data_IF_780393524239
#
_entry.id   IF_780393524239
#
_cell.length_a   1.000
_cell.length_b   1.000
_cell.length_c   1.000
_cell.angle_alpha   90.00
_cell.angle_beta   90.00
_cell.angle_gamma   90.00
#
_symmetry.space_group_name_H-M   'P 1'
#
loop_
_entity.id
_entity.type
_entity.pdbx_description
1 polymer ?
#
# COMPACT_ATOMS: atom_id res chain seq x y z
N UNK A 1 7.36 7.63 29.85
CA UNK A 1 7.01 8.58 30.07
C UNK A 1 5.78 8.85 28.91
N UNK A 2 4.95 9.36 29.01
CA UNK A 2 3.47 9.59 28.19
C UNK A 2 4.04 10.12 27.02
N UNK A 3 2.49 10.79 25.96
CA UNK A 3 2.73 11.66 24.97
C UNK A 3 2.40 13.05 25.56
N UNK A 4 1.58 12.52 26.57
CA UNK A 4 0.73 14.00 27.17
C UNK A 4 2.40 14.91 27.98
N UNK A 5 2.61 14.02 29.11
CA UNK A 5 4.00 14.38 29.72
C UNK A 5 5.12 15.32 29.13
N UNK A 6 5.39 14.55 27.88
CA UNK A 6 6.49 15.36 26.57
C UNK A 6 5.48 16.38 26.51
N UNK A 7 4.89 16.56 26.02
CA UNK A 7 3.77 18.03 25.25
C UNK A 7 4.21 18.69 26.35
N UNK A 8 3.64 19.05 27.58
CA UNK A 8 3.46 19.32 28.74
C UNK A 8 5.08 20.25 29.47
N UNK A 9 5.73 19.35 29.09
CA UNK A 9 7.26 19.28 29.50
C UNK A 9 7.94 20.17 28.03
N UNK A 10 7.16 20.84 27.22
CA UNK A 10 7.57 21.85 25.86
C UNK A 10 8.82 21.07 25.07
N UNK A 11 8.57 19.35 24.88
CA UNK A 11 9.42 18.52 24.40
C UNK A 11 9.05 18.43 22.98
N UNK A 12 7.97 18.00 22.74
CA UNK A 12 7.17 18.01 21.79
C UNK A 12 6.31 19.19 21.05
N UNK A 13 6.67 20.02 20.14
CA UNK A 13 5.60 20.72 19.52
C UNK A 13 4.12 20.64 19.24
N UNK A 14 3.73 21.47 18.47
CA UNK A 14 2.39 20.84 17.84
C UNK A 14 2.78 20.38 16.18
N UNK A 15 3.61 20.86 15.47
CA UNK A 15 4.22 19.78 14.55
C UNK A 15 4.42 18.63 14.91
N UNK A 16 5.23 18.03 15.56
CA UNK A 16 5.41 16.86 16.12
C UNK A 16 3.98 15.91 16.62
N UNK A 17 3.16 16.50 17.32
CA UNK A 17 2.04 16.23 17.70
C UNK A 17 1.52 15.62 16.32
N UNK A 18 0.93 16.51 15.78
CA UNK A 18 0.70 16.20 14.16
C UNK A 18 1.02 14.96 13.29
N UNK A 19 2.59 15.09 13.24
CA UNK A 19 3.37 13.65 12.96
C UNK A 19 2.66 12.91 14.22
N UNK A 20 2.34 12.04 14.96
CA UNK A 20 1.75 11.26 15.77
C UNK A 20 0.41 11.09 15.76
N UNK A 21 -0.44 11.99 15.16
CA UNK A 21 -1.67 11.89 14.69
C UNK A 21 -1.76 11.14 13.49
N UNK A 22 -0.39 11.60 12.24
CA UNK A 22 -0.62 10.79 11.02
C UNK A 22 0.34 9.68 11.67
N UNK A 23 0.95 9.08 11.92
CA UNK A 23 1.54 7.71 12.87
C UNK A 23 0.11 6.77 13.88
N UNK A 24 -0.38 7.37 14.40
CA UNK A 24 -1.79 6.60 14.36
C UNK A 24 -2.68 6.02 13.81
N UNK A 25 -3.07 7.21 12.35
CA UNK A 25 -3.92 6.81 11.40
C UNK A 25 -2.69 5.49 10.44
N UNK A 26 -1.88 5.59 10.54
CA UNK A 26 -0.98 4.43 9.67
C UNK A 26 -0.87 3.25 11.09
N UNK A 27 -2.00 3.13 11.70
CA UNK A 27 -2.06 2.09 12.54
C UNK A 27 -0.83 1.83 13.45
N UNK A 28 0.30 2.57 13.58
CA UNK A 28 1.53 2.40 14.78
C UNK A 28 0.76 2.51 16.06
N UNK A 29 1.37 2.06 17.19
CA UNK A 29 1.44 1.95 18.52
C UNK A 29 1.17 3.21 19.05
N UNK A 30 2.76 3.66 18.61
CA UNK A 30 3.20 4.85 18.80
C UNK A 30 2.47 6.13 18.42
N UNK A 31 1.63 6.16 17.68
CA UNK A 31 0.34 7.25 17.15
C UNK A 31 -0.55 7.63 18.25
N UNK A 32 -0.97 8.77 18.01
CA UNK A 32 -2.32 9.32 18.90
C UNK A 32 -3.55 9.40 17.37
N UNK A 33 -4.45 9.87 18.17
CA UNK A 33 -6.13 9.92 17.12
C UNK A 33 -5.60 11.60 17.54
N UNK A 34 -6.72 11.83 16.55
CA UNK A 34 -6.78 13.86 16.50
C UNK A 34 -7.96 13.76 17.83
N UNK A 35 -8.51 12.79 18.29
CA UNK A 35 -9.33 13.46 19.39
C UNK A 35 -8.11 13.48 20.96
N UNK A 36 -7.12 13.11 21.09
CA UNK A 36 -6.54 12.63 21.61
C UNK A 36 -5.51 13.58 21.62
N UNK A 37 -5.11 14.39 20.38
CA UNK A 37 -4.19 15.38 20.26
C UNK A 37 -5.10 16.54 20.84
N UNK A 38 -6.04 16.77 19.95
CA UNK A 38 -7.17 18.06 21.11
C UNK A 38 -7.32 17.61 22.79
N UNK A 39 -7.31 16.57 23.02
CA UNK A 39 -7.34 16.38 24.49
C UNK A 39 -6.08 17.42 24.97
N UNK A 40 -4.51 16.73 24.25
CA UNK A 40 -3.47 17.21 25.34
C UNK A 40 -2.94 18.46 24.73
N UNK A 41 -3.30 18.95 23.47
CA UNK A 41 -2.89 20.32 23.44
C UNK A 41 -3.91 21.10 23.74
N UNK A 42 -5.29 21.29 23.96
CA UNK A 42 -6.24 21.93 24.14
C UNK A 42 -6.45 22.46 22.19
N UNK A 43 -6.24 22.50 21.68
CA UNK A 43 -5.95 22.77 20.50
C UNK A 43 -6.80 22.71 19.40
N UNK A 44 -7.53 22.91 18.02
CA UNK A 44 -8.07 22.16 17.11
C UNK A 44 -6.78 21.56 16.09
N UNK A 45 -7.20 20.38 15.75
CA UNK A 45 -6.31 20.00 14.73
C UNK A 45 -6.28 21.13 13.12
N UNK A 46 -7.88 21.38 13.11
CA UNK A 46 -7.67 22.51 12.24
C UNK A 46 -7.13 24.15 12.33
N UNK A 47 -6.57 24.20 13.39
CA UNK A 47 -5.70 25.73 13.59
C UNK A 47 -3.82 25.47 13.39
N UNK A 48 -3.48 24.11 13.63
CA UNK A 48 -2.55 23.58 13.62
C UNK A 48 -2.12 23.01 12.19
N UNK A 49 -2.79 22.80 11.65
CA UNK A 49 -2.57 22.25 10.18
C UNK A 49 -3.13 22.49 8.82
N UNK A 50 -3.35 23.37 7.52
CA UNK A 50 -3.92 22.89 7.13
C UNK A 50 -4.51 22.47 5.96
N UNK A 51 -5.85 22.21 5.96
CA UNK A 51 -7.12 21.22 5.07
C UNK A 51 -6.14 20.85 3.94
N UNK A 52 -5.02 21.80 2.88
CA UNK A 52 -4.40 21.45 1.73
C UNK A 52 -2.95 20.57 2.15
N UNK A 53 -2.18 20.85 3.37
CA UNK A 53 -1.02 20.15 4.20
C UNK A 53 -1.71 18.69 4.67
N UNK A 54 -2.97 18.62 5.20
CA UNK A 54 -3.64 17.55 5.73
C UNK A 54 -3.49 16.54 4.36
N UNK A 55 -4.29 17.06 3.46
CA UNK A 55 -4.47 16.00 2.28
C UNK A 55 -2.78 15.54 1.41
N UNK A 56 -2.35 16.53 1.10
CA UNK A 56 -0.51 16.29 1.09
C UNK A 56 -0.38 15.12 1.74
N UNK A 57 -0.42 15.37 2.92
CA UNK A 57 0.30 14.13 3.91
C UNK A 57 -0.47 12.87 4.09
N UNK A 58 -1.61 12.94 3.88
CA UNK A 58 -2.54 11.69 3.72
C UNK A 58 -2.70 10.81 1.90
N UNK A 59 -2.06 11.62 1.15
CA UNK A 59 -1.54 11.17 0.26
C UNK A 59 -0.45 10.81 0.01
N UNK A 60 0.76 11.22 0.49
CA UNK A 60 1.91 10.70 1.08
C UNK A 60 1.66 9.34 1.49
N UNK A 61 1.07 8.97 2.91
CA UNK A 61 0.16 7.98 3.68
C UNK A 61 -0.20 6.58 2.71
N UNK A 62 -0.84 7.26 1.65
CA UNK A 62 -1.70 6.34 1.04
C UNK A 62 -0.66 5.60 0.03
N UNK A 63 0.36 6.36 -0.57
CA UNK A 63 1.65 5.81 -1.76
C UNK A 63 2.48 5.22 -0.41
N UNK A 64 2.44 5.40 0.64
CA UNK A 64 3.80 4.37 0.83
C UNK A 64 3.36 3.14 1.89
N UNK A 65 1.54 3.00 1.77
CA UNK A 65 0.92 1.79 2.04
C UNK A 65 0.67 0.85 0.15
N UNK A 66 0.51 1.71 -0.23
CA UNK A 66 0.66 1.44 -1.61
C UNK A 66 1.64 0.56 -2.15
N UNK A 67 3.15 0.65 -1.77
CA UNK A 67 4.18 0.34 -1.71
C UNK A 67 4.42 -0.60 -0.83
N UNK A 68 3.76 -0.56 -0.14
CA UNK A 68 4.69 -1.55 1.01
C UNK A 68 3.70 -3.28 0.44
N UNK A 69 2.21 -2.60 0.09
CA UNK A 69 1.08 -3.73 -0.18
C UNK A 69 1.99 -4.39 -1.12
N UNK A 70 2.59 -3.18 -2.67
CA UNK A 70 3.09 -4.11 -3.38
C UNK A 70 4.47 -5.12 -3.43
N UNK A 71 4.91 -4.58 -2.31
CA UNK A 71 6.34 -5.42 -1.98
C UNK A 71 6.04 -6.80 -1.51
N UNK A 72 4.94 -6.88 -0.65
CA UNK A 72 4.47 -8.16 -0.01
C UNK A 72 3.63 -8.62 -0.97
N UNK A 73 2.80 -8.23 -2.07
CA UNK A 73 1.69 -8.88 -2.81
C UNK A 73 2.30 -10.04 -3.17
N UNK A 74 1.54 -11.21 -2.97
CA UNK A 74 1.00 -12.35 -3.62
C UNK A 74 0.26 -13.09 -4.15
N UNK A 75 -0.10 -14.16 -4.67
CA UNK A 75 -1.16 -14.66 -5.48
C UNK A 75 -0.69 -16.47 -5.54
N UNK A 76 -2.04 -16.67 -5.67
CA UNK A 76 -2.02 -18.07 -5.51
C UNK A 76 -2.28 -18.92 -7.13
N UNK A 77 -1.44 -19.93 -7.29
CA UNK A 77 -1.60 -20.68 -8.76
C UNK A 77 -1.13 -21.65 -8.95
N UNK A 78 -2.22 -22.90 -9.18
CA UNK A 78 -1.39 -24.14 -9.06
C UNK A 78 -1.11 -24.81 -8.06
N UNK A 79 -1.91 -24.82 -6.55
CA UNK A 79 -1.41 -25.13 -5.74
C UNK A 79 -0.45 -24.29 -4.48
N UNK A 80 0.47 -23.46 -5.33
CA UNK A 80 1.54 -22.60 -4.34
C UNK A 80 1.21 -21.24 -4.77
N UNK A 81 2.32 -20.66 -3.91
CA UNK A 81 2.12 -18.77 -3.67
C UNK A 81 3.08 -18.49 -4.52
N UNK A 82 2.49 -17.35 -5.29
CA UNK A 82 3.90 -16.50 -6.33
C UNK A 82 4.35 -14.90 -5.57
N UNK A 83 5.23 -14.37 -6.21
CA UNK A 83 5.63 -13.14 -5.17
C UNK A 83 5.01 -12.58 -6.39
N UNK A 84 3.94 -11.09 -6.57
CA UNK A 84 3.80 -10.09 -6.91
C UNK A 84 4.89 -8.64 -6.63
N UNK A 85 5.54 -8.87 -6.56
CA UNK A 85 6.74 -7.55 -5.70
C UNK A 85 7.56 -6.97 -8.00
N UNK A 86 7.68 -6.03 -8.02
CA UNK A 86 8.65 -5.51 -8.82
C UNK A 86 9.50 -6.29 -9.64
N UNK A 87 10.35 -7.00 -8.95
CA UNK A 87 11.09 -8.06 -9.81
C UNK A 87 10.60 -9.17 -10.27
N UNK A 88 9.66 -9.85 -9.50
CA UNK A 88 8.83 -10.80 -10.27
C UNK A 88 7.52 -10.53 -11.08
N UNK A 89 7.76 -9.29 -11.31
CA UNK A 89 6.40 -8.99 -12.40
C UNK A 89 7.56 -8.58 -13.44
N UNK A 90 8.83 -8.20 -13.59
CA UNK A 90 9.80 -7.98 -14.79
C UNK A 90 10.68 -9.38 -15.18
N UNK A 91 10.73 -10.50 -14.34
CA UNK A 91 10.49 -11.53 -14.65
C UNK A 91 9.65 -11.98 -15.47
N UNK A 92 8.27 -12.29 -14.94
CA UNK A 92 7.17 -12.78 -15.40
C UNK A 92 6.62 -12.23 -16.97
N UNK A 93 6.94 -10.97 -17.09
CA UNK A 93 6.86 -9.89 -18.45
C UNK A 93 7.54 -10.79 -19.35
N UNK A 94 8.97 -11.24 -18.94
CA UNK A 94 10.09 -11.33 -19.86
C UNK A 94 9.32 -13.08 -20.33
N UNK A 95 9.20 -14.14 -19.31
CA UNK A 95 8.53 -15.54 -19.53
C UNK A 95 6.94 -15.36 -20.28
N UNK A 96 6.49 -14.42 -19.42
CA UNK A 96 5.00 -14.89 -20.61
C UNK A 96 5.20 -14.16 -22.54
N UNK A 97 5.73 -13.10 -22.87
CA UNK A 97 6.44 -12.50 -24.03
C UNK A 97 7.03 -14.61 -24.61
N UNK A 98 8.24 -14.53 -24.13
CA UNK A 98 8.60 -15.60 -24.45
C UNK A 98 7.48 -17.34 -24.90
N UNK A 99 6.77 -17.37 -23.90
CA UNK A 99 5.51 -17.84 -23.86
C UNK A 99 4.12 -18.00 -25.33
N UNK A 100 4.03 -16.47 -25.39
CA UNK A 100 3.47 -16.04 -25.98
C UNK A 100 4.13 -15.92 -27.56
N UNK A 101 5.48 -15.95 -28.01
CA UNK A 101 5.96 -16.12 -29.29
C UNK A 101 6.03 -17.82 -29.20
N UNK A 102 6.36 -18.83 -28.46
CA UNK A 102 5.95 -20.09 -28.02
C UNK A 102 4.80 -20.55 -28.77
N UNK A 103 3.78 -20.04 -28.66
CA UNK A 103 2.52 -20.43 -29.13
C UNK A 103 2.35 -20.46 -30.52
N UNK A 104 2.64 -18.83 -30.79
CA UNK A 104 2.79 -18.32 -32.09
C UNK A 104 3.51 -18.84 -32.90
N UNK A 105 4.59 -19.52 -32.87
CA UNK A 105 5.58 -20.42 -33.51
C UNK A 105 4.86 -22.33 -33.42
N UNK A 106 4.15 -22.43 -33.22
CA UNK A 106 3.46 -23.74 -32.81
C UNK A 106 4.29 -24.44 -31.92
N UNK A 107 5.17 -23.88 -31.14
CA UNK A 107 5.82 -24.53 -30.20
C UNK A 107 5.33 -25.32 -28.73
N UNK A 108 5.71 -25.99 -28.50
CA UNK A 108 5.16 -26.66 -26.72
C UNK A 108 6.19 -26.93 -25.86
N UNK A 109 7.05 -25.70 -25.41
CA UNK A 109 8.41 -25.31 -24.58
C UNK A 109 7.55 -25.49 -22.75
N UNK A 110 8.24 -25.87 -22.32
CA UNK A 110 8.28 -25.95 -20.80
C UNK A 110 8.89 -24.42 -20.11
N UNK A 111 7.72 -24.02 -19.29
CA UNK A 111 9.01 -22.94 -18.88
C UNK A 111 8.69 -23.24 -17.20
N UNK A 112 9.72 -23.08 -16.41
CA UNK A 112 10.26 -22.87 -15.21
C UNK A 112 10.28 -21.80 -14.44
N UNK A 113 8.95 -21.89 -13.78
CA UNK A 113 8.82 -20.59 -12.57
C UNK A 113 9.51 -20.58 -11.50
N UNK A 114 9.57 -19.95 -10.24
CA UNK A 114 9.91 -20.30 -8.94
C UNK A 114 9.11 -19.95 -8.20
N UNK A 115 8.15 -20.51 -7.00
CA UNK A 115 7.52 -19.98 -6.15
C UNK A 115 7.93 -19.51 -5.08
N UNK A 116 7.36 -18.36 -4.47
CA UNK A 116 7.67 -17.80 -2.77
C UNK A 116 7.97 -18.60 -2.09
N UNK A 117 7.23 -20.08 -2.00
CA UNK A 117 8.23 -21.09 -1.37
C UNK A 117 9.22 -21.64 -1.97
N UNK A 118 9.99 -21.42 -2.44
CA UNK A 118 11.54 -21.64 -3.30
C UNK A 118 11.55 -23.01 -4.11
N UNK A 119 10.16 -23.75 -4.55
CA UNK A 119 9.97 -24.73 -5.28
C UNK A 119 9.88 -24.12 -6.84
N UNK A 120 10.28 -24.70 -7.87
CA UNK A 120 10.11 -24.57 -8.90
C UNK A 120 9.01 -25.46 -9.74
N UNK A 121 8.38 -24.81 -10.50
CA UNK A 121 7.46 -25.15 -11.07
C UNK A 121 7.00 -25.45 -12.70
N UNK A 122 7.14 -26.55 -13.27
CA UNK A 122 6.89 -26.63 -14.64
C UNK A 122 5.75 -26.05 -15.28
N UNK A 123 5.36 -24.98 -16.23
CA UNK A 123 4.52 -24.61 -16.71
C UNK A 123 4.54 -24.69 -17.93
N UNK A 124 3.21 -25.02 -19.24
CA UNK A 124 2.82 -24.52 -20.21
C UNK A 124 2.70 -23.26 -20.80
N UNK A 125 3.51 -22.92 -22.29
CA UNK A 125 3.27 -21.80 -22.13
C UNK A 125 1.92 -20.50 -21.77
N UNK A 126 0.43 -21.77 -21.89
CA UNK A 126 -0.19 -20.72 -21.38
C UNK A 126 -0.80 -20.71 -20.07
N UNK A 127 -0.44 -21.62 -19.26
CA UNK A 127 -0.26 -21.69 -17.45
C UNK A 127 0.61 -20.19 -17.24
N UNK A 128 1.81 -20.31 -18.12
CA UNK A 128 2.53 -19.38 -17.56
C UNK A 128 1.47 -17.76 -18.18
N UNK A 129 1.11 -17.89 -19.27
CA UNK A 129 -0.05 -16.06 -19.58
C UNK A 129 -0.91 -15.98 -18.27
N UNK A 130 -1.85 -17.70 -18.07
CA UNK A 130 -2.25 -17.23 -16.65
C UNK A 130 -1.75 -16.81 -15.58
N UNK A 131 -0.90 -17.33 -15.30
CA UNK A 131 -0.23 -16.66 -13.88
C UNK A 131 0.14 -14.91 -14.23
N UNK A 132 1.11 -14.70 -15.43
CA UNK A 132 0.77 -13.12 -15.45
C UNK A 132 0.11 -12.72 -15.61
N UNK A 133 -1.66 -12.76 -16.11
CA UNK A 133 -2.57 -12.12 -15.84
C UNK A 133 -2.90 -11.79 -14.35
N UNK A 134 -3.01 -13.20 -13.44
CA UNK A 134 -3.23 -12.98 -11.99
C UNK A 134 -2.55 -11.97 -11.56
N UNK A 135 -1.43 -12.17 -11.56
CA UNK A 135 -0.14 -11.15 -11.61
C UNK A 135 -0.77 -9.46 -11.65
N UNK A 136 -0.60 -9.25 -12.38
CA UNK A 136 -1.10 -8.21 -13.25
C UNK A 136 -2.75 -7.52 -12.52
N UNK A 137 -3.75 -8.45 -12.13
CA UNK A 137 -4.57 -8.17 -11.50
C UNK A 137 -4.44 -8.01 -10.18
N UNK A 138 -3.89 -8.62 -9.45
CA UNK A 138 -3.39 -8.00 -8.20
C UNK A 138 -2.82 -6.99 -8.29
N UNK A 139 -2.25 -6.41 -9.31
CA UNK A 139 -1.24 -5.31 -9.00
C UNK A 139 -2.00 -3.87 -9.48
N UNK A 140 -3.37 -4.33 -10.36
CA UNK A 140 -4.41 -3.20 -10.32
C UNK A 140 -5.42 -3.26 -9.81
N UNK A 141 -5.81 -4.50 -8.33
CA UNK A 141 -6.22 -3.99 -7.26
C UNK A 141 -5.61 -3.61 -5.94
N UNK A 142 -4.49 -3.25 -6.08
CA UNK A 142 -3.20 -2.67 -4.97
C UNK A 142 -3.59 -1.33 -5.44
N UNK A 143 -3.60 -0.52 -6.63
CA UNK A 143 -3.78 0.32 -7.11
C UNK A 143 -5.04 0.74 -7.18
N UNK A 144 -6.23 0.13 -7.64
CA UNK A 144 -7.54 0.49 -7.57
C UNK A 144 -7.79 1.20 -6.01
N UNK A 145 -7.55 0.44 -4.85
CA UNK A 145 -7.77 0.84 -3.56
C UNK A 145 -6.88 1.96 -3.39
N UNK A 146 -5.61 2.63 -3.82
CA UNK A 146 -4.90 3.52 -3.23
C UNK A 146 -5.63 4.65 -3.72
N UNK A 147 -6.16 3.94 -5.62
CA UNK A 147 -7.09 5.70 -5.99
C UNK A 147 -8.46 5.44 -5.05
N UNK A 148 -9.28 4.89 -4.93
CA UNK A 148 -10.42 4.96 -4.23
C UNK A 148 -10.30 5.63 -2.87
N UNK A 149 -9.16 5.64 -1.85
CA UNK A 149 -8.65 6.17 -0.40
C UNK A 149 -8.19 7.63 -0.78
N UNK A 150 -7.67 7.81 -2.27
CA UNK A 150 -7.10 9.20 -2.56
C UNK A 150 -8.52 10.37 -3.06
N UNK A 151 -9.43 9.71 -3.76
CA UNK A 151 -10.53 9.95 -3.98
C UNK A 151 -11.54 10.52 -2.68
N UNK A 152 -11.41 9.58 -1.53
CA UNK A 152 -11.74 10.24 -0.35
C UNK A 152 -11.76 10.95 0.23
N UNK A 153 -10.11 10.92 0.11
CA UNK A 153 -8.95 11.99 0.71
C UNK A 153 -9.49 13.45 -0.16
N UNK A 154 -9.63 13.51 -1.50
CA UNK A 154 -9.58 14.88 -2.08
C UNK A 154 -10.68 15.48 -2.18
N UNK A 155 -12.00 14.90 -1.54
CA UNK A 155 -13.53 14.65 -1.52
C UNK A 155 -13.94 15.23 0.25
N UNK A 156 -12.53 15.12 1.24
CA UNK A 156 -12.88 15.69 2.07
C UNK A 156 -13.01 17.20 2.31
N UNK A 157 -13.74 17.60 3.39
CA UNK A 157 -14.03 19.18 3.43
C UNK A 157 -13.00 19.50 4.97
N UNK A 158 -12.63 18.83 6.00
CA UNK A 158 -12.11 19.13 7.12
C UNK A 158 -10.96 18.13 6.98
N UNK A 159 -10.23 18.89 7.90
CA UNK A 159 -8.86 18.19 8.09
C UNK A 159 -9.05 16.83 9.14
N UNK A 160 -10.20 16.64 9.98
CA UNK A 160 -10.52 15.63 10.47
C UNK A 160 -11.04 14.60 9.84
N UNK A 161 -11.69 14.58 8.41
CA UNK A 161 -12.13 13.55 7.60
C UNK A 161 -11.44 13.20 7.15
N UNK A 162 -9.98 14.36 6.53
CA UNK A 162 -8.66 13.60 5.60
C UNK A 162 -8.04 12.62 6.78
N UNK A 163 -7.56 13.31 7.64
CA UNK A 163 -7.01 12.16 8.83
C UNK A 163 -7.86 10.72 8.92
N UNK A 164 -8.73 10.44 8.87
CA UNK A 164 -10.19 9.55 9.06
C UNK A 164 -10.20 8.60 8.14
N UNK A 165 -9.61 8.89 6.97
CA UNK A 165 -9.25 7.86 5.52
C UNK A 165 -8.13 7.01 5.85
N UNK A 166 -8.50 6.16 6.12
CA UNK A 166 -7.14 5.04 6.21
C UNK A 166 -7.62 3.82 5.81
N UNK A 167 -8.45 3.14 5.43
CA UNK A 167 -9.00 2.05 5.10
C UNK A 167 -10.42 2.21 3.64
N UNK A 168 -10.52 1.56 3.09
CA UNK A 168 -12.04 1.24 1.99
C UNK A 168 -12.72 0.21 2.94
N UNK A 169 -13.95 0.84 3.46
CA UNK A 169 -15.05 0.10 4.82
C UNK A 169 -15.57 -1.07 3.08
#
# INVERSE_FOLDING_TARGET
>A
MDVKSLYDAGKLSDSQMVRLVRLGTLGNKLGITVDEFEEITGKSIETVISLEEAKQLQHGTINGKREANRATAVVEYAGDTFEVNKTSQENMNSIATAAILDIQNGGNTTFTYRSATNVNHDFTAAQIIQLALIMVSKVSEVYGESWALKALVDAADTVKEVLAVTEIE
#
